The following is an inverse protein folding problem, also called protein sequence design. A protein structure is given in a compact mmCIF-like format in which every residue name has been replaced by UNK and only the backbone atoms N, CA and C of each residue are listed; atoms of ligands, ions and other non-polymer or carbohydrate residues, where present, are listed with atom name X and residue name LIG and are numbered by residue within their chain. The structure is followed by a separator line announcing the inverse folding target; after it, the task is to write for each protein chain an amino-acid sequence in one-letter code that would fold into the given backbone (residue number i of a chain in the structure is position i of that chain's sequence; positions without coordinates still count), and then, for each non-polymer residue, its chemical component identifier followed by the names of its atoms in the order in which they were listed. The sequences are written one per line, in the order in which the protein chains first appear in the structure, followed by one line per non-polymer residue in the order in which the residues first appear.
data_IF_869193434094
#
_entry.id   IF_869193434094
#
_cell.length_a   1.000
_cell.length_b   1.000
_cell.length_c   1.000
_cell.angle_alpha   90.00
_cell.angle_beta   90.00
_cell.angle_gamma   90.00
#
_symmetry.space_group_name_H-M   'P 1'
#
loop_
_entity.id
_entity.type
_entity.pdbx_description
1 polymer ?
#
# COMPACT_ATOMS: atom_id res chain seq x y z
N UNK A 1 -20.95 -1.26 -6.02
CA UNK A 1 -19.32 -0.77 -5.89
C UNK A 1 -19.29 0.00 -4.85
N UNK A 2 -18.22 -0.15 -3.88
CA UNK A 2 -17.91 0.86 -2.69
C UNK A 2 -17.87 2.68 -3.16
N UNK A 3 -18.17 3.30 -2.42
CA UNK A 3 -18.74 4.66 -3.56
C UNK A 3 -16.89 5.33 -3.78
N UNK A 4 -16.38 4.47 -2.91
CA UNK A 4 -14.75 5.88 -2.98
C UNK A 4 -14.23 5.18 -3.91
N UNK A 5 -14.36 3.80 -4.65
CA UNK A 5 -13.93 2.71 -5.66
C UNK A 5 -14.75 3.69 -7.51
N UNK A 6 -15.71 4.16 -7.07
CA UNK A 6 -16.33 5.00 -8.64
C UNK A 6 -15.55 6.46 -8.49
N UNK A 7 -15.34 6.98 -7.26
CA UNK A 7 -14.27 8.20 -7.02
C UNK A 7 -12.65 7.75 -7.85
N UNK A 8 -12.26 6.87 -7.24
CA UNK A 8 -11.07 6.90 -8.13
C UNK A 8 -10.39 6.51 -9.47
N UNK A 9 -11.78 5.55 -10.13
CA UNK A 9 -12.48 4.76 -11.50
C UNK A 9 -12.30 6.43 -12.28
N UNK A 10 -13.22 7.49 -11.82
CA UNK A 10 -14.32 8.86 -12.29
C UNK A 10 -12.52 9.98 -12.00
N UNK A 11 -11.44 9.69 -10.90
CA UNK A 11 -10.19 10.50 -11.18
C UNK A 11 -9.33 9.78 -12.20
N UNK A 12 -9.53 8.58 -12.77
CA UNK A 12 -8.50 7.81 -13.58
C UNK A 12 -9.02 8.24 -15.02
N UNK A 13 -10.30 8.61 -15.24
CA UNK A 13 -11.56 8.37 -16.65
C UNK A 13 -10.76 9.42 -17.75
N UNK A 14 -10.15 10.22 -17.12
CA UNK A 14 -9.87 11.24 -18.34
C UNK A 14 -9.70 11.64 -19.78
N UNK A 15 -9.86 10.28 -19.72
CA UNK A 15 -10.45 10.06 -21.57
C UNK A 15 -11.32 9.11 -22.19
N UNK A 16 -12.25 8.53 -21.81
CA UNK A 16 -13.52 8.62 -22.61
C UNK A 16 -15.12 8.36 -22.03
N UNK A 17 -15.96 9.01 -22.74
CA UNK A 17 -17.57 8.45 -23.47
C UNK A 17 -18.21 8.38 -22.30
N UNK A 18 -19.41 9.16 -21.99
CA UNK A 18 -20.51 8.93 -22.05
C UNK A 18 -20.97 7.40 -21.78
N UNK A 19 -21.96 7.66 -20.04
CA UNK A 19 -23.49 7.04 -19.95
C UNK A 19 -24.24 7.94 -18.82
N UNK A 20 -25.26 8.05 -19.06
CA UNK A 20 -26.35 8.72 -17.74
C UNK A 20 -26.33 8.00 -16.27
N UNK A 21 -26.89 9.54 -15.98
CA UNK A 21 -27.25 9.30 -14.33
C UNK A 21 -28.31 9.22 -14.02
N UNK A 22 -28.83 8.51 -12.62
CA UNK A 22 -29.70 8.71 -11.84
C UNK A 22 -29.51 8.60 -10.57
N UNK A 23 -31.18 9.17 -9.54
CA UNK A 23 -31.49 10.60 -8.65
C UNK A 23 -30.74 9.62 -7.18
N UNK A 24 -31.06 10.81 -6.34
CA UNK A 24 -31.24 10.38 -5.03
C UNK A 24 -32.46 10.27 -4.28
N UNK A 25 -33.03 10.40 -3.28
CA UNK A 25 -32.61 11.07 -1.77
C UNK A 25 -32.23 10.22 -0.54
N UNK A 26 -32.30 10.52 0.54
CA UNK A 26 -32.21 11.50 1.24
C UNK A 26 -32.48 11.82 3.05
N UNK A 27 -32.21 11.57 4.07
CA UNK A 27 -32.67 12.28 5.40
C UNK A 27 -31.98 10.98 6.40
N UNK A 28 -31.87 11.46 7.91
CA UNK A 28 -32.83 12.25 8.67
C UNK A 28 -31.67 12.50 9.76
N UNK A 29 -31.89 13.60 11.16
CA UNK A 29 -31.29 13.67 11.81
C UNK A 29 -31.34 13.18 13.46
N UNK A 30 -30.50 13.18 14.09
CA UNK A 30 -30.65 13.08 16.12
C UNK A 30 -29.86 12.43 16.63
N UNK A 31 -29.62 12.52 17.83
CA UNK A 31 -29.26 14.19 18.88
C UNK A 31 -29.99 13.96 20.02
N UNK A 32 -28.90 13.91 21.00
CA UNK A 32 -29.16 14.43 22.47
C UNK A 32 -27.70 13.96 23.29
N UNK A 33 -28.08 14.91 24.46
CA UNK A 33 -26.61 15.04 25.65
C UNK A 33 -26.58 14.36 26.92
N UNK A 34 -25.78 14.35 27.63
CA UNK A 34 -25.43 14.44 28.87
C UNK A 34 -24.55 12.93 29.47
N UNK A 35 -23.28 13.32 30.47
CA UNK A 35 -23.31 13.70 31.28
C UNK A 35 -22.11 13.70 32.60
N UNK A 36 -21.45 15.04 32.79
CA UNK A 36 -20.73 14.82 33.79
C UNK A 36 -19.46 14.23 34.68
N UNK A 37 -18.57 14.24 34.86
CA UNK A 37 -17.24 14.56 35.52
C UNK A 37 -16.41 13.52 36.91
N UNK A 38 -15.17 13.40 36.55
CA UNK A 38 -14.78 13.15 38.00
C UNK A 38 -13.53 12.73 38.49
N UNK A 39 -12.31 13.03 38.94
CA UNK A 39 -11.90 12.11 39.66
C UNK A 39 -10.41 11.80 39.06
N UNK A 40 -9.11 12.62 39.09
CA UNK A 40 -7.90 12.75 39.92
C UNK A 40 -7.44 11.04 40.06
N UNK A 41 -5.59 11.41 39.28
CA UNK A 41 -4.34 11.15 39.83
C UNK A 41 -4.36 9.83 40.03
N UNK A 42 -3.27 9.09 39.44
CA UNK A 42 -2.37 8.63 40.21
C UNK A 42 -0.57 9.04 38.91
N UNK A 43 0.30 9.39 39.70
CA UNK A 43 1.46 9.56 39.08
C UNK A 43 2.31 8.38 39.10
N UNK A 44 3.62 8.52 38.13
CA UNK A 44 4.84 7.57 38.73
C UNK A 44 4.43 6.19 38.35
N UNK A 45 5.73 5.41 37.95
CA UNK A 45 7.35 5.90 37.84
C UNK A 45 7.78 5.72 36.19
N UNK A 46 8.83 6.60 36.03
CA UNK A 46 9.80 6.42 34.65
C UNK A 46 9.87 4.64 34.75
N UNK A 47 9.60 4.09 33.81
CA UNK A 47 10.26 2.45 33.30
C UNK A 47 11.08 2.83 31.68
N UNK A 48 12.30 3.11 32.20
CA UNK A 48 13.41 3.76 30.83
C UNK A 48 13.18 2.70 30.05
N UNK A 49 12.75 1.80 29.59
CA UNK A 49 13.20 0.65 29.17
C UNK A 49 13.46 0.90 27.27
N UNK A 50 13.94 1.93 27.07
CA UNK A 50 14.82 2.15 25.90
C UNK A 50 15.62 0.80 25.28
N UNK A 51 14.50 -0.50 24.90
CA UNK A 51 14.95 -1.37 24.06
C UNK A 51 15.77 -0.65 22.65
N UNK A 52 17.36 -1.14 22.53
CA UNK A 52 18.04 -0.30 22.09
C UNK A 52 17.46 -0.64 20.07
N UNK A 53 17.19 0.53 19.75
CA UNK A 53 16.25 0.52 18.72
C UNK A 53 17.64 0.19 17.58
N UNK A 54 18.02 -1.15 16.74
CA UNK A 54 18.88 -2.21 16.12
C UNK A 54 19.72 -0.58 15.37
N UNK A 55 20.82 -0.16 15.26
CA UNK A 55 20.92 1.01 14.65
C UNK A 55 21.27 0.53 12.96
N UNK A 56 19.89 1.30 12.37
CA UNK A 56 19.48 1.09 11.08
C UNK A 56 20.83 1.36 10.16
N UNK A 57 21.89 0.60 9.26
CA UNK A 57 22.40 1.04 8.44
C UNK A 57 22.30 0.59 6.74
N UNK A 58 21.67 1.42 6.17
CA UNK A 58 21.73 1.66 4.94
C UNK A 58 22.44 0.19 3.97
N UNK A 59 23.47 -0.18 4.37
CA UNK A 59 24.54 -0.77 3.98
C UNK A 59 23.84 -2.38 3.95
N UNK A 60 23.52 -2.55 5.65
CA UNK A 60 22.49 -4.03 5.32
C UNK A 60 21.25 -4.17 5.34
N UNK A 61 20.38 -3.17 4.66
CA UNK A 61 19.56 -3.30 3.88
C UNK A 61 19.73 -3.73 2.57
N UNK A 62 20.56 -3.30 2.10
CA UNK A 62 21.37 -2.74 0.95
C UNK A 62 21.47 -4.45 0.35
N UNK A 63 22.18 -5.27 1.42
CA UNK A 63 22.80 -6.87 1.38
C UNK A 63 21.56 -7.76 1.31
N UNK A 64 20.54 -7.53 2.33
CA UNK A 64 19.43 -8.16 2.30
C UNK A 64 18.48 -8.25 1.16
N UNK A 65 18.64 -6.69 0.51
CA UNK A 65 17.69 -6.46 -0.92
C UNK A 65 18.65 -7.66 -2.03
N UNK A 66 19.92 -7.15 -1.81
CA UNK A 66 21.01 -8.44 -2.90
C UNK A 66 20.16 -9.65 -2.64
N UNK A 67 20.80 -10.24 -1.59
CA UNK A 67 19.66 -11.30 -1.40
C UNK A 67 18.31 -12.03 -1.54
N UNK A 68 17.57 -11.23 -1.28
CA UNK A 68 16.24 -11.16 -1.57
C UNK A 68 15.65 -11.54 -3.33
N UNK A 69 16.52 -11.07 -3.83
CA UNK A 69 17.31 -10.83 -5.63
C UNK A 69 17.51 -12.38 -5.82
N UNK A 70 18.43 -12.62 -5.23
CA UNK A 70 18.77 -13.78 -5.55
C UNK A 70 17.92 -14.89 -5.91
N UNK A 71 17.07 -14.81 -3.93
CA UNK A 71 16.06 -16.38 -3.79
C UNK A 71 14.90 -15.83 -4.42
N UNK A 72 14.10 -14.77 -4.36
CA UNK A 72 12.95 -14.35 -5.29
C UNK A 72 13.25 -14.13 -6.60
N UNK A 73 13.75 -13.71 -7.32
CA UNK A 73 14.22 -13.24 -8.49
C UNK A 73 13.99 -11.73 -8.08
N UNK A 74 14.22 -10.82 -9.84
CA UNK A 74 14.53 -9.39 -9.81
C UNK A 74 12.47 -9.65 -10.49
N UNK A 75 11.61 -8.36 -9.76
CA UNK A 75 10.43 -8.07 -9.88
C UNK A 75 10.06 -7.29 -11.31
N UNK A 76 11.88 -5.89 -11.35
CA UNK A 76 11.62 -5.04 -13.03
C UNK A 76 11.78 -6.67 -13.63
N UNK A 77 11.97 -7.60 -13.83
CA UNK A 77 12.19 -8.75 -15.01
C UNK A 77 10.95 -9.23 -15.14
N UNK A 78 10.76 -10.20 -13.87
CA UNK A 78 9.41 -10.88 -14.25
C UNK A 78 8.44 -10.30 -13.13
N UNK A 79 7.47 -11.67 -12.86
CA UNK A 79 6.92 -11.67 -11.64
C UNK A 79 7.02 -12.44 -10.86
N UNK A 80 7.43 -11.61 -9.16
CA UNK A 80 7.90 -12.79 -8.72
C UNK A 80 7.02 -13.18 -7.54
N UNK A 81 6.91 -14.59 -7.39
CA UNK A 81 6.66 -15.08 -6.27
C UNK A 81 6.96 -15.01 -5.22
N UNK A 82 5.91 -14.48 -3.86
CA UNK A 82 6.16 -14.46 -2.67
C UNK A 82 4.95 -15.42 -1.70
N UNK A 83 5.61 -16.10 -0.78
CA UNK A 83 4.53 -16.58 0.58
C UNK A 83 4.01 -15.64 0.35
N UNK A 84 2.31 -15.98 1.28
CA UNK A 84 0.98 -14.72 2.00
C UNK A 84 1.52 -14.45 3.68
N UNK A 85 2.72 -14.45 3.78
CA UNK A 85 2.76 -13.96 5.23
C UNK A 85 3.74 -12.57 5.40
N UNK A 86 3.49 -12.44 7.25
CA UNK A 86 4.04 -11.12 7.17
C UNK A 86 5.07 -10.95 7.07
N UNK A 87 6.15 -11.95 7.05
CA UNK A 87 7.90 -11.60 6.81
C UNK A 87 7.59 -11.11 5.37
N UNK A 88 6.77 -11.88 4.53
CA UNK A 88 7.02 -11.62 3.05
C UNK A 88 6.68 -10.00 2.70
N UNK A 89 6.22 -9.22 3.62
CA UNK A 89 6.33 -7.81 3.59
C UNK A 89 7.38 -6.90 3.45
N UNK A 90 8.34 -7.55 4.55
CA UNK A 90 9.56 -6.96 4.58
C UNK A 90 10.61 -7.67 3.24
N UNK A 91 9.96 -9.02 2.72
CA UNK A 91 11.01 -9.03 1.66
C UNK A 91 10.63 -7.78 0.57
N UNK A 92 9.23 -8.05 0.42
CA UNK A 92 8.97 -6.90 -0.93
C UNK A 92 9.62 -5.93 -0.82
N UNK A 93 9.70 -4.79 0.42
CA UNK A 93 9.80 -3.88 0.70
C UNK A 93 11.77 -3.47 0.25
N UNK A 94 12.35 -4.79 0.59
CA UNK A 94 13.78 -4.94 0.36
C UNK A 94 14.25 -5.10 -1.48
N UNK A 95 13.21 -5.77 -2.02
CA UNK A 95 13.02 -6.19 -3.42
C UNK A 95 12.97 -4.25 -3.85
N UNK A 96 11.72 -3.97 -3.55
CA UNK A 96 11.82 -2.55 -3.98
C UNK A 96 12.47 -1.26 -4.21
N UNK A 97 13.11 -1.50 -2.79
CA UNK A 97 13.89 -0.36 -2.41
C UNK A 97 15.45 -0.86 -3.54
N UNK A 98 15.75 -1.85 -3.49
CA UNK A 98 17.38 -2.39 -4.71
C UNK A 98 16.61 -2.08 -5.62
N UNK A 99 15.59 -2.78 -6.77
CA UNK A 99 14.95 -2.39 -7.70
C UNK A 99 15.04 -1.01 -8.11
N UNK A 100 14.64 0.09 -7.09
CA UNK A 100 14.51 1.56 -7.67
C UNK A 100 15.70 2.38 -7.20
N UNK A 101 16.39 1.66 -6.04
CA UNK A 101 18.24 2.55 -5.99
C UNK A 101 18.82 1.70 -7.10
N UNK A 102 19.18 0.51 -7.22
CA UNK A 102 20.07 0.07 -7.58
C UNK A 102 19.60 -0.37 -9.39
N UNK A 103 18.51 -1.04 -9.31
CA UNK A 103 18.55 -1.30 -11.25
C UNK A 103 18.08 -0.42 -11.62
N UNK A 104 17.24 0.47 -11.19
CA UNK A 104 16.72 1.66 -12.30
C UNK A 104 17.73 2.99 -12.00
N UNK A 105 18.68 3.51 -10.89
CA UNK A 105 19.11 4.56 -10.23
C UNK A 105 18.13 5.50 -10.24
N UNK A 106 16.85 5.59 -9.38
CA UNK A 106 16.10 6.32 -9.57
C UNK A 106 16.41 6.84 -7.51
N UNK A 107 15.93 8.25 -7.37
CA UNK A 107 16.49 9.00 -6.29
C UNK A 107 15.61 8.31 -4.99
N UNK A 108 16.46 8.57 -3.83
CA UNK A 108 16.25 7.88 -2.80
C UNK A 108 14.62 8.52 -2.27
N UNK A 109 13.64 9.70 -2.08
CA UNK A 109 12.86 9.96 -2.12
C UNK A 109 11.63 9.09 -3.14
N UNK A 110 11.89 8.76 -4.05
CA UNK A 110 10.70 7.95 -4.38
C UNK A 110 11.17 6.66 -4.03
N UNK A 111 11.86 5.99 -3.81
CA UNK A 111 11.97 4.56 -3.06
C UNK A 111 11.38 4.22 -1.93
N UNK A 112 11.88 5.45 -0.98
CA UNK A 112 10.96 5.28 0.23
C UNK A 112 9.65 5.49 0.10
N UNK A 113 8.77 6.38 -1.01
CA UNK A 113 7.08 6.19 -1.11
C UNK A 113 7.49 5.19 -1.56
N UNK A 114 8.01 4.05 -2.57
CA UNK A 114 7.50 3.60 -3.29
C UNK A 114 7.21 1.89 -2.14
N UNK A 115 8.22 1.39 -1.57
CA UNK A 115 8.59 1.26 -0.18
C UNK A 115 7.73 0.75 0.74
N UNK A 116 7.21 2.53 0.93
CA UNK A 116 6.00 2.66 2.01
C UNK A 116 4.32 1.81 0.73
N UNK A 117 4.56 2.08 -0.09
CA UNK A 117 3.10 1.70 -1.00
C UNK A 117 3.06 0.05 -1.53
N UNK A 118 4.27 0.04 -1.82
CA UNK A 118 4.71 -1.69 -2.08
C UNK A 118 3.84 -2.37 -0.35
N UNK A 119 4.35 -1.92 0.83
CA UNK A 119 4.10 -2.71 2.25
C UNK A 119 2.49 -2.77 2.71
N UNK A 120 1.82 -1.52 1.90
CA UNK A 120 0.45 -1.57 2.08
C UNK A 120 -0.71 -2.18 0.96
N UNK A 121 -0.02 -2.46 -0.14
CA UNK A 121 -1.08 -3.79 -0.74
C UNK A 121 -0.47 -4.82 -0.74
N UNK A 122 0.84 -5.06 -0.36
CA UNK A 122 1.30 -6.59 0.26
C UNK A 122 0.62 -6.84 1.26
N UNK A 123 0.91 -6.17 2.40
CA UNK A 123 -0.55 -6.13 4.15
C UNK A 123 -1.67 -6.07 3.69
N UNK A 124 -2.40 -5.95 2.44
CA UNK A 124 -3.48 -5.99 1.84
C UNK A 124 -3.99 -7.82 1.35
N UNK A 125 -2.28 -8.10 0.81
CA UNK A 125 -3.02 -9.17 0.21
C UNK A 125 -3.01 -10.35 0.90
N UNK A 126 -1.31 -10.23 2.10
CA UNK A 126 -1.56 -10.68 3.21
C UNK A 126 -2.82 -10.91 4.01
N UNK A 127 -3.37 -10.05 4.68
CA UNK A 127 -4.54 -10.16 5.26
C UNK A 127 -5.90 -9.99 4.76
N UNK A 128 -6.04 -9.97 3.39
CA UNK A 128 -7.73 -10.26 3.45
C UNK A 128 -7.58 -11.49 2.25
N UNK A 129 -6.76 -12.12 1.64
CA UNK A 129 -6.78 -12.74 0.38
C UNK A 129 -7.50 -14.06 0.96
N UNK A 130 -6.60 -14.36 1.95
CA UNK A 130 -5.97 -16.21 2.31
C UNK A 130 -5.45 -16.32 1.17
N UNK A 131 -4.58 -15.96 0.28
CA UNK A 131 -4.09 -16.68 -0.85
C UNK A 131 -2.77 -17.14 0.34
N UNK A 132 -1.90 -18.54 -0.89
CA UNK A 132 -0.76 -19.33 0.05
C UNK A 132 0.45 -18.46 -0.59
N UNK A 133 -0.22 -17.52 -1.42
CA UNK A 133 1.83 -16.73 -2.09
C UNK A 133 0.53 -16.17 -3.16
N UNK A 134 1.39 -14.56 -3.46
CA UNK A 134 1.01 -13.64 -4.11
C UNK A 134 2.50 -13.38 -4.91
N UNK A 135 2.03 -12.74 -6.29
CA UNK A 135 2.91 -11.97 -7.49
C UNK A 135 3.16 -10.79 -7.02
N UNK A 136 4.43 -10.24 -7.36
CA UNK A 136 4.80 -9.14 -7.38
C UNK A 136 5.20 -8.42 -8.54
N UNK A 137 5.04 -7.71 -9.04
CA UNK A 137 5.36 -7.01 -10.19
C UNK A 137 6.28 -6.23 -10.53
N UNK A 138 6.91 -5.02 -10.61
CA UNK A 138 7.92 -4.16 -10.82
C UNK A 138 7.94 -3.27 -12.28
N UNK A 139 7.44 -2.14 -12.81
CA UNK A 139 7.63 -1.70 -14.55
C UNK A 139 8.35 -0.03 -14.07
N UNK A 140 9.54 0.44 -14.73
CA UNK A 140 9.75 1.57 -15.04
C UNK A 140 9.70 1.78 -16.30
N UNK A 141 9.44 3.01 -17.22
CA UNK A 141 8.56 3.06 -18.44
C UNK A 141 8.83 4.97 -17.97
N UNK A 142 9.10 5.74 -19.43
CA UNK A 142 9.55 6.75 -19.41
C UNK A 142 8.75 7.39 -18.80
N UNK A 143 8.94 8.12 -17.78
CA UNK A 143 8.68 9.35 -16.40
C UNK A 143 7.64 8.49 -15.70
N UNK A 144 7.32 7.12 -15.45
CA UNK A 144 6.90 6.21 -14.51
C UNK A 144 6.93 5.06 -13.86
N UNK A 145 6.96 5.18 -12.66
CA UNK A 145 7.48 3.42 -12.19
C UNK A 145 6.01 2.75 -11.34
N UNK A 146 5.41 1.48 -11.86
CA UNK A 146 4.20 1.09 -11.87
C UNK A 146 4.25 -0.40 -10.92
N UNK A 147 3.83 -0.80 -9.53
CA UNK A 147 3.81 -1.71 -9.02
C UNK A 147 2.93 -2.45 -8.85
N UNK A 148 2.43 -3.68 -9.21
CA UNK A 148 1.48 -4.89 -9.38
C UNK A 148 1.33 -5.87 -7.94
N UNK A 149 0.99 -5.86 -7.39
CA UNK A 149 0.44 -7.03 -6.89
C UNK A 149 -0.75 -8.06 -6.91
N UNK A 150 -0.43 -9.16 -7.80
CA UNK A 150 -1.28 -10.20 -8.00
C UNK A 150 -1.71 -10.88 -7.05
N UNK A 151 -3.31 -11.43 -6.95
CA UNK A 151 -3.59 -12.59 -5.53
C UNK A 151 -4.58 -13.14 -6.47
N UNK A 152 -4.98 -14.54 -5.98
CA UNK A 152 -5.77 -15.42 -6.89
C UNK A 152 -7.02 -15.01 -6.50
N UNK A 153 -6.94 -13.74 -5.38
CA UNK A 153 -8.29 -13.70 -4.71
C UNK A 153 -9.32 -12.39 -5.67
N UNK A 154 -10.78 -12.81 -5.89
CA UNK A 154 -11.79 -12.09 -6.10
C UNK A 154 -11.75 -10.86 -5.41
N UNK A 155 -11.98 -10.76 -4.01
CA UNK A 155 -12.02 -9.86 -3.40
C UNK A 155 -11.60 -8.46 -3.58
N UNK A 156 -12.37 -7.42 -3.98
CA UNK A 156 -11.69 -6.25 -4.23
C UNK A 156 -11.13 -5.55 -2.83
N UNK A 157 -9.77 -4.69 -2.74
CA UNK A 157 -8.96 -4.08 -1.28
C UNK A 157 -10.01 -3.14 -0.79
N UNK A 158 -10.62 -3.65 0.10
CA UNK A 158 -12.07 -2.48 0.78
C UNK A 158 -11.52 -0.89 0.81
N UNK A 159 -11.84 0.16 -0.05
CA UNK A 159 -11.68 1.40 0.93
C UNK A 159 -12.37 1.75 2.13
N UNK A 160 -11.61 1.54 3.23
CA UNK A 160 -12.15 1.53 4.68
C UNK A 160 -12.28 3.37 4.79
N UNK A 161 -13.64 3.72 5.03
CA UNK A 161 -13.31 5.16 5.73
C UNK A 161 -12.20 4.86 7.21
N UNK A 162 -11.15 5.67 7.40
CA UNK A 162 -10.20 5.93 8.48
C UNK A 162 -10.50 7.17 8.94
N UNK A 163 -10.48 6.90 10.33
CA UNK A 163 -10.37 7.44 11.47
C UNK A 163 -8.90 7.82 11.44
N UNK A 164 -8.82 9.19 12.35
CA UNK A 164 -7.03 9.78 12.39
C UNK A 164 -6.43 8.80 13.48
N UNK A 165 -6.85 7.85 14.44
CA UNK A 165 -6.47 7.65 15.23
C UNK A 165 -6.56 6.14 15.10
N UNK A 166 -7.08 5.49 13.64
CA UNK A 166 -7.21 3.99 13.44
C UNK A 166 -5.78 3.50 12.99
N UNK A 167 -5.09 2.79 13.46
CA UNK A 167 -3.93 1.84 13.42
C UNK A 167 -4.39 1.05 12.16
N UNK A 168 -5.73 0.57 11.89
CA UNK A 168 -6.09 -0.57 10.76
C UNK A 168 -6.42 0.07 9.52
N UNK A 169 -6.32 0.12 8.64
CA UNK A 169 -7.09 0.93 7.37
C UNK A 169 -6.45 1.89 6.63
N UNK A 170 -5.56 2.12 7.49
CA UNK A 170 -4.63 3.66 6.48
C UNK A 170 -3.89 2.97 5.35
N UNK A 171 -4.04 2.05 4.57
CA UNK A 171 -3.49 1.39 3.74
C UNK A 171 -3.96 1.99 2.48
N UNK A 172 -5.22 1.98 1.92
CA UNK A 172 -5.40 2.21 0.81
C UNK A 172 -5.38 3.82 0.63
N UNK A 173 -5.79 4.61 1.74
CA UNK A 173 -5.24 6.02 2.07
C UNK A 173 -3.95 6.81 1.63
N UNK A 174 -3.21 5.96 2.18
CA UNK A 174 -1.25 5.96 1.67
C UNK A 174 -1.45 6.10 0.31
N UNK A 175 -2.07 5.05 -0.36
CA UNK A 175 -1.47 5.23 -2.08
C UNK A 175 -2.65 6.06 -2.09
N UNK A 176 -3.69 6.32 -2.05
CA UNK A 176 -4.49 7.20 -2.80
C UNK A 176 -3.77 8.39 -2.82
N UNK A 177 -3.07 8.74 -1.53
CA UNK A 177 -2.18 10.17 -1.21
C UNK A 177 -0.73 10.37 -1.85
N UNK A 178 -0.43 9.26 -2.03
CA UNK A 178 1.22 9.03 -2.76
C UNK A 178 1.64 8.65 -3.61
N UNK A 179 0.29 8.09 -4.14
CA UNK A 179 -0.04 7.40 -5.78
C UNK A 179 -0.11 8.52 -6.90
N UNK A 180 0.33 8.77 -8.38
CA UNK A 180 -0.37 10.02 -8.99
C UNK A 180 -1.40 8.66 -9.30
N UNK A 181 -1.42 7.70 -9.59
CA UNK A 181 -2.38 7.01 -9.66
C UNK A 181 -2.80 5.51 -9.50
N UNK A 182 -3.85 5.15 -8.92
CA UNK A 182 -3.62 3.54 -8.46
C UNK A 182 -5.13 2.82 -9.07
N UNK A 183 -5.26 1.55 -8.69
CA UNK A 183 -6.31 0.47 -9.41
C UNK A 183 -6.22 -0.68 -8.78
N UNK A 184 -7.30 -1.30 -9.55
CA UNK A 184 -7.84 -3.03 -9.13
C UNK A 184 -7.79 -3.52 -10.97
N UNK A 185 -6.84 -4.14 -11.09
CA UNK A 185 -7.17 -5.35 -12.85
C UNK A 185 -7.80 -6.76 -12.57
N UNK A 186 -9.21 -6.81 -12.58
CA UNK A 186 -9.86 -7.91 -12.05
C UNK A 186 -9.38 -9.00 -13.67
N UNK A 187 -9.22 -10.34 -13.13
CA UNK A 187 -8.46 -11.10 -14.09
C UNK A 187 -9.72 -12.17 -13.53
N UNK A 188 -9.20 -13.01 -14.59
CA UNK A 188 -10.28 -14.23 -14.63
C UNK A 188 -10.19 -15.46 -13.79
N UNK A 189 -8.87 -15.55 -12.61
CA UNK A 189 -7.89 -15.88 -11.88
C UNK A 189 -7.25 -14.89 -10.95
N UNK A 190 -8.10 -13.89 -10.23
CA UNK A 190 -7.64 -13.16 -9.42
C UNK A 190 -8.22 -12.11 -9.42
N UNK A 191 -6.78 -11.13 -9.05
CA UNK A 191 -6.86 -9.68 -9.44
C UNK A 191 -5.44 -8.72 -8.98
N UNK A 192 -5.11 -8.00 -10.39
CA UNK A 192 -3.77 -7.33 -9.38
C UNK A 192 -4.17 -5.98 -9.17
N UNK A 193 -4.14 -5.34 -7.58
CA UNK A 193 -4.09 -4.27 -7.46
C UNK A 193 -2.75 -3.69 -7.74
N UNK A 194 -2.60 -2.41 -8.17
CA UNK A 194 -1.48 -1.61 -8.35
C UNK A 194 -1.40 -0.16 -8.07
N UNK A 195 -0.40 0.41 -8.34
CA UNK A 195 -0.18 1.99 -8.20
C UNK A 195 0.88 2.11 -9.71
N UNK A 196 0.99 3.54 -9.44
CA UNK A 196 1.84 4.30 -10.46
C UNK A 196 2.32 5.51 -9.94
N UNK A 197 3.58 5.78 -10.23
CA UNK A 197 4.32 6.50 -9.65
C UNK A 197 5.09 7.95 -10.44
N UNK A 198 5.19 9.22 -10.72
CA UNK A 198 5.92 10.02 -11.60
C UNK A 198 7.35 9.51 -11.64
N UNK A 199 8.47 9.05 -12.05
CA UNK A 199 9.65 9.51 -12.19
C UNK A 199 10.00 10.91 -12.69
N UNK A 200 9.73 12.23 -11.67
CA UNK A 200 10.71 13.27 -11.98
C UNK A 200 11.96 13.05 -12.26
N UNK A 201 12.62 12.84 -13.40
CA UNK A 201 13.37 13.09 -13.53
C UNK A 201 14.36 14.35 -12.85
N UNK A 202 15.87 14.25 -12.68
CA UNK A 202 16.42 15.43 -11.34
C UNK A 202 17.74 15.61 -12.23
#
# INVERSE_FOLDING_TARGET
MPKAYAETVMRNEGFRGVHSAGTAPGGVRGGHDGGMAGLEGIEQPRGQDRAAAARWSPAVEDERGLQALELFGNPADAEVSLPSRPESAATARRLAQVVVLRHWGLGPKLAEDAVLLVSELVGNAVRHTGARVFGLRMKHRRGWIRVEVRDPSRGLPCLMPVAETDLSGRGLFLVDKLADRWGVDLLPRGKTTWYEMRVTDR
#
